data_IF_147249020459
#
_entry.id   IF_147249020459
#
_cell.length_a   1.000
_cell.length_b   1.000
_cell.length_c   1.000
_cell.angle_alpha   90.00
_cell.angle_beta   90.00
_cell.angle_gamma   90.00
#
_symmetry.space_group_name_H-M   'P 1'
#
loop_
_entity.id
_entity.type
_entity.pdbx_description
1 polymer ?
#
# COMPACT_ATOMS: atom_id res chain seq x y z
N UNK A 1 0.11 24.20 0.29
CA UNK A 1 -1.05 23.37 0.63
C UNK A 1 -0.55 21.99 0.34
N UNK A 2 -0.81 20.81 1.08
CA UNK A 2 -0.63 19.43 1.34
C UNK A 2 -1.22 18.99 -0.60
N UNK A 3 -0.35 18.24 -1.41
CA UNK A 3 -0.96 17.47 -2.59
C UNK A 3 -1.40 15.98 -1.70
N UNK A 4 -2.52 15.72 -2.41
CA UNK A 4 -2.75 14.18 -2.31
C UNK A 4 -1.67 13.34 -1.93
N UNK A 5 -1.05 12.79 -3.27
CA UNK A 5 0.17 12.12 -2.94
C UNK A 5 1.16 12.31 -1.71
N UNK A 6 1.24 13.60 -1.02
CA UNK A 6 2.05 13.55 0.43
C UNK A 6 0.72 13.41 1.73
N UNK A 7 -0.30 13.96 1.12
CA UNK A 7 -1.59 13.09 2.31
C UNK A 7 -1.54 11.76 2.34
N UNK A 8 -1.23 10.71 0.69
CA UNK A 8 -1.93 9.57 0.97
C UNK A 8 -0.34 8.82 1.80
N UNK A 9 0.40 9.41 1.35
CA UNK A 9 2.00 9.04 2.18
C UNK A 9 2.21 9.09 3.05
N UNK A 10 1.69 10.59 3.67
CA UNK A 10 1.62 10.03 5.21
C UNK A 10 0.02 8.96 5.85
N UNK A 11 -0.89 9.30 5.21
CA UNK A 11 -1.78 8.41 6.04
C UNK A 11 -0.97 6.80 5.65
N UNK A 12 -0.59 6.89 4.83
CA UNK A 12 -0.06 5.21 4.54
C UNK A 12 0.94 4.42 5.43
N UNK A 13 2.06 5.38 5.94
CA UNK A 13 2.92 4.93 6.69
C UNK A 13 2.22 4.89 8.41
N UNK A 14 1.16 5.76 8.49
CA UNK A 14 0.04 5.83 9.92
C UNK A 14 -0.77 4.55 10.35
N UNK A 15 -0.90 4.15 8.49
CA UNK A 15 -1.97 2.52 8.55
C UNK A 15 -0.89 1.69 8.81
N UNK A 16 0.29 1.80 8.17
CA UNK A 16 1.47 0.11 8.30
C UNK A 16 1.55 0.55 9.22
N UNK A 17 1.80 1.34 10.95
CA UNK A 17 2.17 0.99 11.86
C UNK A 17 1.15 1.15 12.74
N UNK A 18 -0.10 0.67 12.45
CA UNK A 18 -1.38 0.52 13.27
C UNK A 18 -1.32 -0.89 12.70
N UNK A 19 -1.72 -1.23 11.50
CA UNK A 19 -1.52 -2.83 11.18
C UNK A 19 -0.65 -3.53 11.81
N UNK A 20 0.63 -3.24 11.65
CA UNK A 20 1.59 -4.16 12.42
C UNK A 20 1.44 -3.96 13.85
N UNK A 21 0.99 -3.02 14.80
CA UNK A 21 0.21 -2.95 16.10
C UNK A 21 -0.80 -4.32 15.86
N UNK A 22 -1.88 -4.18 15.09
CA UNK A 22 -2.77 -5.29 15.00
C UNK A 22 -2.42 -6.68 14.59
N UNK A 23 -0.90 -6.52 14.17
CA UNK A 23 -0.11 -8.42 14.45
C UNK A 23 -0.51 -9.04 12.65
N UNK A 24 -1.04 -7.61 11.60
CA UNK A 24 -1.13 -8.39 10.51
C UNK A 24 0.28 -8.42 10.05
N UNK A 25 0.14 -9.78 9.33
CA UNK A 25 1.87 -9.87 7.97
C UNK A 25 2.05 -9.34 7.22
N UNK A 26 3.23 -8.57 7.06
CA UNK A 26 3.35 -7.70 5.91
C UNK A 26 4.49 -8.78 4.99
N UNK A 27 4.93 -10.05 5.48
CA UNK A 27 5.80 -10.80 4.45
C UNK A 27 5.27 -10.99 3.50
N UNK A 28 4.00 -11.54 2.91
CA UNK A 28 3.01 -11.85 1.88
C UNK A 28 2.87 -10.43 1.03
N UNK A 29 3.49 -9.52 1.25
CA UNK A 29 2.87 -8.54 0.34
C UNK A 29 1.60 -7.54 0.57
N UNK A 30 0.82 -7.61 1.91
CA UNK A 30 -0.48 -7.53 1.51
C UNK A 30 -1.40 -6.08 1.35
N UNK A 31 -2.26 -6.23 0.36
CA UNK A 31 -2.93 -4.73 0.39
C UNK A 31 -3.44 -4.24 1.76
N UNK A 32 -3.04 -2.72 2.38
CA UNK A 32 -3.20 -2.42 3.36
C UNK A 32 -4.55 -2.01 3.24
N UNK A 33 -4.90 -0.99 2.19
CA UNK A 33 -6.60 0.11 1.94
C UNK A 33 -6.41 -0.20 0.70
N UNK A 34 -8.07 -0.70 0.29
CA UNK A 34 -8.16 -0.67 -0.94
C UNK A 34 -8.96 0.99 -1.34
N UNK A 35 -9.11 2.14 -0.79
CA UNK A 35 -8.90 3.33 -0.68
C UNK A 35 -8.69 4.51 0.83
N UNK A 36 -7.63 4.59 0.85
CA UNK A 36 -7.45 5.87 1.83
C UNK A 36 -7.50 6.77 1.95
N UNK A 37 -7.58 7.32 0.56
CA UNK A 37 -8.41 9.08 0.35
C UNK A 37 -8.34 9.00 -1.12
N UNK A 38 -9.58 9.21 -1.63
CA UNK A 38 -10.58 9.08 -3.18
C UNK A 38 -9.21 8.94 -3.88
N UNK A 39 -9.38 7.76 -4.52
CA UNK A 39 -8.56 7.09 -5.79
C UNK A 39 -7.12 6.75 -5.69
N UNK A 40 -6.62 6.62 -4.40
CA UNK A 40 -5.70 5.83 -3.47
C UNK A 40 -5.86 4.95 -2.74
N UNK A 41 -5.07 3.64 -2.86
CA UNK A 41 -4.91 2.86 -2.06
C UNK A 41 -3.36 2.74 -1.67
N UNK A 42 -2.89 1.77 -0.76
CA UNK A 42 -1.65 1.39 -0.15
C UNK A 42 -1.22 -0.24 -0.10
N UNK A 43 -0.59 -0.50 -0.77
CA UNK A 43 0.00 -1.70 -1.18
C UNK A 43 1.36 -2.24 -0.60
N UNK A 44 1.91 -2.78 -0.14
CA UNK A 44 3.08 -3.62 0.27
C UNK A 44 3.49 -4.48 -0.61
N UNK A 45 4.70 -4.51 -1.12
CA UNK A 45 5.67 -4.89 -1.81
C UNK A 45 7.25 -5.38 -1.56
N UNK A 46 7.77 -6.39 -1.63
CA UNK A 46 8.96 -6.31 -1.46
C UNK A 46 10.05 -5.93 -2.34
N UNK A 47 11.38 -4.82 -1.66
CA UNK A 47 12.18 -4.49 -2.62
C UNK A 47 13.64 -4.94 -2.37
N UNK A 48 13.98 -6.10 -3.45
CA UNK A 48 13.44 -5.79 -4.81
C UNK A 48 12.05 -7.23 -5.02
N UNK A 49 11.19 -6.50 -6.01
CA UNK A 49 9.69 -7.45 -5.80
C UNK A 49 10.27 -9.17 -5.59
N UNK A 50 9.29 -9.53 -4.99
CA UNK A 50 9.52 -11.02 -4.79
C UNK A 50 7.87 -11.50 -6.18
N UNK A 51 7.91 -13.00 -6.29
CA UNK A 51 6.86 -13.39 -7.51
C UNK A 51 6.03 -13.63 -6.30
N UNK A 52 5.87 -13.19 -5.01
CA UNK A 52 4.79 -13.17 -4.30
C UNK A 52 3.80 -12.09 -4.27
N UNK A 53 4.03 -11.29 -4.30
CA UNK A 53 3.91 -9.93 -4.84
C UNK A 53 3.08 -9.55 -5.67
N UNK A 54 3.45 -10.49 -7.44
CA UNK A 54 2.60 -10.51 -8.34
C UNK A 54 1.15 -11.47 -8.35
N UNK A 55 1.17 -12.04 -7.14
CA UNK A 55 -0.24 -12.68 -6.72
C UNK A 55 -1.51 -11.64 -6.67
N UNK A 56 -2.89 -12.30 -7.53
CA UNK A 56 -3.84 -11.31 -6.93
C UNK A 56 -4.65 -11.05 -5.91
N UNK A 57 -4.20 -12.40 -4.88
CA UNK A 57 -4.63 -12.03 -3.60
C UNK A 57 -3.67 -10.92 -2.52
N UNK A 58 -2.80 -10.75 -3.18
CA UNK A 58 -1.95 -9.63 -1.91
C UNK A 58 -1.88 -8.23 -2.79
N UNK A 59 -2.16 -7.65 -3.99
CA UNK A 59 -2.33 -6.69 -4.31
C UNK A 59 -3.68 -6.21 -4.01
N UNK A 60 -3.80 -4.57 -3.90
CA UNK A 60 -5.25 -4.23 -3.74
C UNK A 60 -6.16 -4.33 -4.88
N UNK A 61 -7.29 -4.96 -4.77
CA UNK A 61 -8.41 -5.49 -5.55
C UNK A 61 -9.03 -3.86 -6.26
N UNK A 62 -8.66 -2.79 -5.73
CA UNK A 62 -9.34 -1.34 -6.10
C UNK A 62 -8.22 -0.87 -7.53
N UNK A 63 -7.04 -1.14 -7.32
CA UNK A 63 -6.26 -0.90 -8.38
C UNK A 63 -6.04 -1.76 -9.23
N UNK A 64 -6.44 -2.82 -8.95
CA UNK A 64 -6.28 -4.00 -9.74
C UNK A 64 -7.63 -4.24 -11.09
N UNK A 65 -8.92 -3.26 -10.48
CA UNK A 65 -10.24 -3.48 -10.95
C UNK A 65 -10.04 -1.93 -11.66
N UNK A 66 -9.65 -0.94 -11.68
CA UNK A 66 -9.25 0.63 -11.82
C UNK A 66 -10.66 1.05 -11.51
N UNK A 67 -10.92 1.27 -10.09
CA UNK A 67 -11.68 1.89 -8.80
C UNK A 67 -10.80 2.75 -8.64
N UNK A 68 -9.66 2.65 -8.37
CA UNK A 68 -8.94 3.61 -7.64
C UNK A 68 -7.30 3.47 -9.19
N UNK A 69 -6.80 4.91 -8.96
CA UNK A 69 -6.00 4.74 -10.11
C UNK A 69 -4.53 5.60 -9.71
N UNK A 70 -4.51 5.90 -8.23
CA UNK A 70 -2.68 5.74 -7.62
C UNK A 70 -2.76 4.98 -6.50
N UNK A 71 -1.72 4.96 -6.27
CA UNK A 71 -1.63 4.01 -5.03
C UNK A 71 0.03 4.19 -4.05
N UNK A 72 0.23 3.94 -2.74
CA UNK A 72 1.25 4.24 -2.38
C UNK A 72 1.78 2.66 -1.72
N UNK A 73 3.08 2.13 -2.47
CA UNK A 73 3.36 1.01 -2.61
C UNK A 73 4.83 1.40 -1.21
N UNK A 74 4.24 0.36 -0.07
CA UNK A 74 5.16 0.50 0.71
C UNK A 74 6.46 -0.95 0.69
N UNK A 75 7.15 -1.11 1.23
CA UNK A 75 8.35 -2.70 1.74
C UNK A 75 7.72 -3.40 2.89
N UNK A 76 7.85 -4.22 3.04
CA UNK A 76 7.82 -4.99 4.27
C UNK A 76 8.12 -4.39 5.57
N UNK A 77 8.95 -3.34 5.74
CA UNK A 77 9.19 -2.70 7.02
C UNK A 77 8.47 -1.17 7.36
N UNK A 78 7.57 -0.56 6.03
CA UNK A 78 6.74 0.48 5.96
C UNK A 78 7.79 1.53 5.40
N UNK A 79 8.58 1.22 4.45
CA UNK A 79 9.09 1.89 4.01
C UNK A 79 9.00 2.59 2.60
N UNK A 80 9.02 3.74 1.76
CA UNK A 80 8.16 3.99 0.92
C UNK A 80 8.94 3.69 -0.52
N UNK A 81 8.52 2.71 -1.15
CA UNK A 81 9.22 2.04 -2.35
C UNK A 81 8.53 3.93 -3.38
N UNK A 82 7.58 3.22 -3.82
CA UNK A 82 6.81 4.80 -4.60
C UNK A 82 5.26 5.28 -4.25
N UNK A 83 4.68 6.38 -4.55
CA UNK A 83 3.62 6.50 -4.43
C UNK A 83 3.41 7.75 -5.97
N UNK A 84 2.66 6.80 -6.85
CA UNK A 84 1.98 7.26 -8.15
C UNK A 84 0.39 7.12 -8.18
#
# INVERSE_FOLDING_TARGET
>A
MESDRDRATRLARELFERRLREGVDMSNGPCLSEEIIPDWCVDVAHDPRLPVDDLPQNQCRSFRSGRVHHFVELDTDGNIIRAR
#
